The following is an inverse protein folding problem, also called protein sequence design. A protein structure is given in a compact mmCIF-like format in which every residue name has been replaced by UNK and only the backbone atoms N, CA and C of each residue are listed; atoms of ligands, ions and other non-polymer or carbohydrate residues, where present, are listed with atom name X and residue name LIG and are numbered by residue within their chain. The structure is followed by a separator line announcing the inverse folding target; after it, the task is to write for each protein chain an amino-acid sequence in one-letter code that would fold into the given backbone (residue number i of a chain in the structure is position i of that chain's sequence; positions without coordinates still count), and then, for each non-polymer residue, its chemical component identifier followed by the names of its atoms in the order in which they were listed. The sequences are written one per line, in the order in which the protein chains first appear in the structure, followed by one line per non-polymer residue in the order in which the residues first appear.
data_IF_062151204682
#
_entry.id   IF_062151204682
#
_cell.length_a   1.000
_cell.length_b   1.000
_cell.length_c   1.000
_cell.angle_alpha   90.00
_cell.angle_beta   90.00
_cell.angle_gamma   90.00
#
_symmetry.space_group_name_H-M   'P 1'
#
loop_
_entity.id
_entity.type
_entity.pdbx_description
1 polymer ?
#
# COMPACT_ATOMS: atom_id res chain seq x y z
N UNK A 1 -29.03 -28.54 2.30
CA UNK A 1 -28.94 -27.87 3.22
C UNK A 1 -28.20 -26.98 4.45
N UNK A 2 -27.82 -25.48 4.83
CA UNK A 2 -26.84 -25.05 5.77
C UNK A 2 -25.62 -24.98 4.87
N UNK A 3 -25.11 -23.76 4.41
CA UNK A 3 -24.05 -22.94 4.77
C UNK A 3 -23.67 -22.18 5.46
N UNK A 4 -22.45 -22.77 6.20
CA UNK A 4 -21.99 -21.87 7.12
C UNK A 4 -20.92 -20.42 6.51
N UNK A 5 -21.78 -19.86 6.87
CA UNK A 5 -20.73 -18.20 6.28
C UNK A 5 -19.84 -17.95 7.93
N UNK A 6 -18.45 -17.94 7.91
CA UNK A 6 -17.92 -17.03 8.27
C UNK A 6 -16.27 -16.51 7.80
N UNK A 7 -16.83 -15.39 7.86
CA UNK A 7 -15.50 -14.49 7.02
C UNK A 7 -15.91 -13.21 6.36
N UNK A 8 -16.39 -12.20 7.23
CA UNK A 8 -16.26 -10.77 7.25
C UNK A 8 -16.33 -9.99 8.06
N UNK A 9 -15.42 -9.81 9.22
CA UNK A 9 -15.17 -9.09 9.99
C UNK A 9 -14.00 -8.02 10.45
N UNK A 10 -12.46 -8.33 9.60
CA UNK A 10 -11.65 -7.57 9.42
C UNK A 10 -11.56 -6.02 8.80
N UNK A 11 -12.58 -6.30 8.04
CA UNK A 11 -12.32 -4.73 7.06
C UNK A 11 -12.97 -3.34 7.35
N UNK A 12 -14.14 -4.14 8.31
CA UNK A 12 -15.16 -3.04 8.83
C UNK A 12 -14.76 -2.35 10.11
N UNK A 13 -13.59 -3.33 11.19
CA UNK A 13 -13.21 -2.96 11.84
C UNK A 13 -12.12 -1.18 12.21
N UNK A 14 -11.41 -1.56 10.60
CA UNK A 14 -10.15 -1.17 10.40
C UNK A 14 -10.81 0.69 10.02
N UNK A 15 -11.93 0.37 9.40
CA UNK A 15 -13.05 1.96 9.39
C UNK A 15 -13.53 2.65 10.49
N UNK A 16 -13.78 1.54 11.66
CA UNK A 16 -14.36 1.65 12.60
C UNK A 16 -13.76 2.71 13.86
N UNK A 17 -12.30 2.10 13.69
CA UNK A 17 -11.45 2.57 14.38
C UNK A 17 -10.74 3.62 13.72
N UNK A 18 -10.09 4.09 12.68
CA UNK A 18 -10.24 5.47 12.42
C UNK A 18 -11.44 6.52 12.02
N UNK A 19 -12.87 6.18 12.29
CA UNK A 19 -13.90 7.41 12.53
C UNK A 19 -13.69 7.40 14.23
N UNK A 20 -13.67 6.56 15.19
CA UNK A 20 -13.50 6.85 16.52
C UNK A 20 -12.48 7.59 16.60
N UNK A 21 -11.42 7.17 16.08
CA UNK A 21 -9.73 8.29 16.35
C UNK A 21 -10.45 9.49 15.99
N UNK A 22 -10.99 9.71 14.80
CA UNK A 22 -11.77 11.15 14.42
C UNK A 22 -12.46 11.88 15.00
N UNK A 23 -13.25 10.72 15.64
CA UNK A 23 -14.61 11.60 16.98
C UNK A 23 -13.76 11.89 18.09
N UNK A 24 -12.38 11.40 18.42
CA UNK A 24 -11.88 11.31 19.69
C UNK A 24 -11.11 12.73 19.91
N UNK A 25 -10.40 12.93 18.44
CA UNK A 25 -9.74 14.40 18.30
C UNK A 25 -10.71 15.46 18.37
N UNK A 26 -12.17 15.18 17.66
CA UNK A 26 -12.86 16.57 17.74
C UNK A 26 -12.93 16.59 19.03
N UNK A 27 -13.63 15.28 20.07
CA UNK A 27 -14.23 15.67 21.59
C UNK A 27 -13.03 16.03 22.27
N UNK A 28 -12.20 16.07 22.22
CA UNK A 28 -11.16 16.90 22.56
C UNK A 28 -10.60 18.29 22.15
N UNK A 29 -10.81 18.26 21.04
CA UNK A 29 -10.18 20.14 20.31
C UNK A 29 -12.26 20.78 21.06
N UNK A 30 -13.41 19.91 21.02
CA UNK A 30 -14.07 20.94 21.54
C UNK A 30 -14.25 21.26 22.82
N UNK A 31 -13.71 19.71 23.63
CA UNK A 31 -13.04 20.38 25.43
C UNK A 31 -12.12 21.46 25.75
N UNK A 32 -11.19 21.56 24.68
CA UNK A 32 -10.37 22.57 24.67
C UNK A 32 -10.73 23.77 24.45
N UNK A 33 -11.76 24.02 23.53
CA UNK A 33 -12.76 25.00 23.09
C UNK A 33 -13.51 25.60 24.38
N UNK A 34 -14.63 24.93 25.02
CA UNK A 34 -14.72 24.96 26.18
C UNK A 34 -14.23 25.57 27.30
N UNK A 35 -13.09 24.71 27.51
CA UNK A 35 -12.14 25.18 28.38
C UNK A 35 -11.57 26.63 28.51
N UNK A 36 -10.78 27.33 27.53
CA UNK A 36 -10.62 28.19 26.60
C UNK A 36 -12.02 29.56 26.68
N UNK A 37 -13.38 29.26 26.51
CA UNK A 37 -14.09 29.94 26.85
C UNK A 37 -14.76 29.76 28.41
N UNK A 38 -14.87 29.30 28.99
CA UNK A 38 -14.32 29.14 30.40
C UNK A 38 -13.78 30.03 31.21
N UNK A 39 -12.08 30.16 30.46
CA UNK A 39 -11.19 30.85 31.21
C UNK A 39 -11.13 32.37 30.57
N UNK A 40 -11.88 32.86 29.76
CA UNK A 40 -11.66 34.37 28.67
C UNK A 40 -12.92 34.69 29.02
N UNK A 41 -13.85 34.34 29.31
CA UNK A 41 -15.25 35.08 29.76
C UNK A 41 -15.12 36.07 30.96
N UNK A 42 -14.30 36.61 31.53
CA UNK A 42 -13.83 37.63 32.36
C UNK A 42 -13.39 38.66 31.66
N UNK A 43 -13.70 39.10 30.41
CA UNK A 43 -13.19 40.57 30.10
C UNK A 43 -14.63 41.29 29.13
N UNK A 44 -14.27 42.51 29.12
CA UNK A 44 -14.98 43.60 28.60
C UNK A 44 -15.65 42.89 27.24
N UNK A 45 -16.88 44.19 27.69
CA UNK A 45 -17.57 43.85 26.24
C UNK A 45 -17.01 44.21 24.93
N UNK A 46 -15.79 45.14 24.38
CA UNK A 46 -15.44 45.38 23.56
C UNK A 46 -14.39 44.66 23.01
N UNK A 47 -13.83 43.13 23.68
CA UNK A 47 -13.55 42.38 23.71
C UNK A 47 -13.61 41.07 22.99
N UNK A 48 -15.35 41.07 23.03
CA UNK A 48 -16.45 40.36 22.94
C UNK A 48 -16.73 40.44 20.88
N UNK A 49 -16.86 41.67 20.71
CA UNK A 49 -17.09 41.64 18.98
C UNK A 49 -16.46 41.75 18.82
N UNK A 50 -14.71 41.28 18.69
CA UNK A 50 -13.43 41.31 17.76
C UNK A 50 -13.81 39.92 17.92
N UNK A 51 -13.95 38.85 18.80
CA UNK A 51 -14.18 37.53 19.22
C UNK A 51 -15.25 36.91 17.99
N UNK A 52 -16.61 37.77 18.41
CA UNK A 52 -17.68 36.54 17.21
C UNK A 52 -17.25 37.01 15.69
N UNK A 53 -16.52 38.20 15.03
CA UNK A 53 -15.89 37.93 14.25
C UNK A 53 -14.85 36.83 13.59
N UNK A 54 -14.29 36.69 14.48
CA UNK A 54 -12.66 35.81 14.43
C UNK A 54 -13.50 34.48 14.00
N UNK A 55 -14.28 33.85 15.28
CA UNK A 55 -15.18 32.64 15.58
C UNK A 55 -16.33 32.27 14.74
N UNK A 56 -16.91 33.27 14.49
CA UNK A 56 -18.26 32.74 13.28
C UNK A 56 -18.12 32.14 12.13
N UNK A 57 -16.91 32.19 12.01
CA UNK A 57 -16.18 31.55 10.20
C UNK A 57 -15.94 29.91 10.67
N UNK A 58 -15.76 29.91 12.42
CA UNK A 58 -15.77 28.02 12.48
C UNK A 58 -16.98 27.89 12.31
N UNK A 59 -17.92 27.88 13.06
CA UNK A 59 -19.21 27.72 13.17
C UNK A 59 -19.52 27.46 11.78
N UNK A 60 -19.73 27.83 10.73
CA UNK A 60 -20.19 27.97 9.40
C UNK A 60 -19.37 26.57 8.81
N UNK A 61 -17.95 26.23 9.25
CA UNK A 61 -17.09 25.26 8.63
C UNK A 61 -17.73 24.06 9.56
N UNK A 62 -18.13 24.25 10.85
CA UNK A 62 -19.30 23.21 11.55
C UNK A 62 -20.25 22.35 11.29
N UNK A 63 -20.68 23.59 11.02
CA UNK A 63 -22.79 23.23 9.93
C UNK A 63 -22.42 22.56 8.99
N UNK A 64 -21.47 23.19 7.86
CA UNK A 64 -21.50 22.42 6.60
C UNK A 64 -20.98 20.59 6.67
N UNK A 65 -19.79 20.37 7.59
CA UNK A 65 -19.80 19.81 8.41
C UNK A 65 -20.61 18.19 8.44
N UNK A 66 -21.63 18.85 9.25
CA UNK A 66 -22.69 17.96 9.76
C UNK A 66 -23.87 17.78 8.94
N UNK A 67 -24.07 19.00 8.13
CA UNK A 67 -24.79 18.71 7.03
C UNK A 67 -23.89 17.77 5.80
N UNK A 68 -23.19 17.50 5.61
CA UNK A 68 -22.38 16.76 4.97
C UNK A 68 -22.34 14.60 5.42
N UNK A 69 -22.19 14.79 6.85
CA UNK A 69 -22.13 13.66 7.54
C UNK A 69 -23.87 13.28 7.65
N UNK A 70 -24.74 14.49 7.65
CA UNK A 70 -26.65 13.99 7.55
C UNK A 70 -26.74 13.38 6.10
N UNK A 71 -26.71 14.26 5.41
CA UNK A 71 -26.71 13.69 3.60
C UNK A 71 -26.12 12.18 3.53
N UNK A 72 -25.02 12.26 4.04
CA UNK A 72 -24.12 10.95 4.11
C UNK A 72 -25.16 10.15 4.43
N UNK A 73 -25.94 10.29 6.01
CA UNK A 73 -26.04 9.31 6.62
C UNK A 73 -27.76 8.93 5.90
N UNK A 74 -28.29 10.20 5.56
CA UNK A 74 -29.87 10.01 4.52
C UNK A 74 -29.51 9.18 2.81
N UNK A 75 -28.30 9.48 2.26
CA UNK A 75 -27.94 8.31 0.97
C UNK A 75 -27.44 7.00 1.45
N UNK A 76 -27.29 6.35 2.65
CA UNK A 76 -27.61 5.31 3.39
C UNK A 76 -28.40 4.40 3.92
N UNK A 77 -29.53 5.38 4.13
CA UNK A 77 -30.83 4.88 4.57
C UNK A 77 -31.54 4.33 3.97
N UNK A 78 -31.34 4.50 2.34
CA UNK A 78 -32.85 4.31 1.41
C UNK A 78 -32.47 3.67 0.54
N UNK A 79 -31.88 2.94 1.21
CA UNK A 79 -31.81 0.98 0.67
C UNK A 79 -31.67 -0.05 1.89
N UNK A 80 -32.90 0.09 2.51
CA UNK A 80 -33.62 -1.60 2.99
C UNK A 80 -34.79 -1.06 3.86
N UNK A 81 -35.87 -0.96 3.31
CA UNK A 81 -37.07 -1.69 3.81
C UNK A 81 -37.92 -2.76 3.44
N UNK A 82 -37.89 -3.45 3.93
CA UNK A 82 -39.31 -4.90 4.31
C UNK A 82 -40.17 -4.01 4.99
N UNK A 83 -41.83 -4.32 4.49
CA UNK A 83 -42.74 -3.22 5.57
C UNK A 83 -42.90 -4.08 6.86
N UNK A 84 -43.55 -2.97 7.15
CA UNK A 84 -44.16 -2.83 8.91
C UNK A 84 -45.53 -4.32 9.02
N UNK A 85 -45.00 -5.36 10.02
CA UNK A 85 -46.08 -6.26 10.35
C UNK A 85 -45.86 -6.03 11.70
N UNK A 86 -47.10 -6.11 12.65
CA UNK A 86 -47.55 -5.65 13.87
C UNK A 86 -47.04 -6.78 14.25
N UNK A 87 -46.49 -6.97 15.82
CA UNK A 87 -47.54 -7.95 16.89
C UNK A 87 -45.94 -7.42 18.14
N UNK A 88 -46.74 -6.90 19.53
CA UNK A 88 -46.39 -6.69 20.21
C UNK A 88 -45.89 -8.33 20.81
N UNK A 89 -44.94 -8.64 22.40
CA UNK A 89 -44.94 -9.25 23.26
C UNK A 89 -43.96 -8.98 23.67
N UNK A 90 -44.36 -8.41 25.06
CA UNK A 90 -43.70 -8.31 25.97
C UNK A 90 -42.41 -9.60 27.07
N UNK A 91 -41.29 -10.09 27.11
CA UNK A 91 -40.81 -10.62 27.21
C UNK A 91 -39.50 -10.33 27.77
N UNK A 92 -38.67 -10.30 28.62
CA UNK A 92 -37.04 -10.37 28.65
C UNK A 92 -36.41 -8.61 28.70
N UNK A 93 -37.10 -8.26 29.79
CA UNK A 93 -36.32 -7.18 30.36
C UNK A 93 -36.08 -7.89 32.17
N UNK A 94 -35.48 -8.77 32.35
CA UNK A 94 -34.52 -9.02 34.06
C UNK A 94 -33.81 -10.09 33.84
N UNK A 95 -32.63 -9.33 34.17
CA UNK A 95 -31.64 -9.68 35.05
C UNK A 95 -30.25 -9.28 34.77
N UNK A 96 -30.50 -7.53 35.08
CA UNK A 96 -29.15 -6.91 35.70
C UNK A 96 -28.76 -6.75 37.11
N UNK A 97 -28.00 -7.80 37.46
CA UNK A 97 -27.16 -7.77 38.91
C UNK A 97 -26.86 -8.97 39.47
N UNK A 98 -25.11 -8.74 39.07
CA UNK A 98 -23.88 -9.71 40.48
C UNK A 98 -22.89 -9.29 39.80
N UNK A 99 -21.97 -8.86 40.53
CA UNK A 99 -20.70 -9.17 40.80
C UNK A 99 -19.48 -8.43 39.85
N UNK A 100 -18.96 -7.39 39.99
CA UNK A 100 -18.00 -7.18 40.11
C UNK A 100 -17.49 -7.24 41.99
N UNK A 101 -16.06 -7.71 42.19
CA UNK A 101 -15.13 -7.42 42.86
C UNK A 101 -14.07 -8.50 42.71
N UNK A 102 -12.91 -8.56 42.57
CA UNK A 102 -11.34 -9.33 42.02
C UNK A 102 -10.12 -8.29 41.79
N UNK A 103 -9.61 -7.08 42.41
CA UNK A 103 -7.91 -6.96 42.17
C UNK A 103 -7.24 -7.58 43.21
N UNK A 104 -6.56 -8.58 42.80
CA UNK A 104 -5.27 -8.47 43.05
C UNK A 104 -3.42 -8.43 42.20
N UNK A 105 -2.77 -6.81 42.46
CA UNK A 105 -1.77 -7.37 42.72
C UNK A 105 -0.71 -7.96 41.82
N UNK A 106 -0.01 -7.61 40.62
CA UNK A 106 1.46 -8.65 40.43
C UNK A 106 2.34 -7.20 40.39
N UNK A 107 3.42 -6.93 41.39
CA UNK A 107 4.36 -6.71 41.74
C UNK A 107 5.33 -6.43 40.23
N UNK A 108 5.63 -5.39 40.29
CA UNK A 108 7.27 -5.05 39.32
C UNK A 108 8.38 -5.95 39.98
N UNK A 109 9.21 -6.17 39.31
CA UNK A 109 10.51 -6.35 39.78
C UNK A 109 12.07 -6.48 37.97
N UNK A 110 12.72 -5.81 37.58
CA UNK A 110 13.53 -6.05 36.61
C UNK A 110 14.74 -6.75 37.89
N UNK A 111 15.24 -7.30 36.66
CA UNK A 111 16.80 -7.07 37.35
C UNK A 111 17.52 -7.00 35.94
N UNK A 112 19.12 -6.42 35.76
CA UNK A 112 19.49 -6.21 34.99
C UNK A 112 20.28 -7.26 34.27
N UNK A 113 21.24 -7.01 33.00
CA UNK A 113 22.27 -7.73 32.45
C UNK A 113 23.55 -7.95 33.05
N UNK A 114 24.26 -8.69 33.00
CA UNK A 114 25.67 -9.72 33.73
C UNK A 114 26.10 -10.41 32.60
N UNK A 115 27.06 -10.03 31.68
CA UNK A 115 27.86 -11.22 30.83
C UNK A 115 29.00 -12.22 31.80
N UNK A 116 28.50 -13.72 31.66
CA UNK A 116 29.74 -14.13 31.71
C UNK A 116 29.73 -15.75 30.98
N UNK A 117 31.10 -15.64 30.08
CA UNK A 117 31.53 -16.76 29.43
C UNK A 117 31.83 -17.99 30.45
N UNK A 118 31.29 -18.70 30.39
CA UNK A 118 32.05 -19.84 30.45
C UNK A 118 31.26 -21.26 29.88
N UNK A 119 31.85 -22.06 29.13
CA UNK A 119 32.13 -23.95 28.78
C UNK A 119 31.54 -24.77 29.88
N UNK A 120 30.50 -25.51 29.84
CA UNK A 120 30.46 -26.57 30.26
C UNK A 120 29.24 -27.43 29.17
N UNK A 121 29.83 -28.72 28.74
CA UNK A 121 29.26 -29.73 27.86
C UNK A 121 27.99 -30.20 28.23
N UNK A 122 26.85 -30.80 27.22
CA UNK A 122 25.99 -31.75 27.02
C UNK A 122 24.87 -32.21 28.43
N UNK A 123 24.10 -31.61 28.02
CA UNK A 123 22.87 -32.85 28.25
C UNK A 123 21.59 -32.42 27.46
N UNK A 124 21.29 -33.44 26.65
CA UNK A 124 20.76 -33.91 25.50
C UNK A 124 19.45 -34.25 26.23
N UNK A 125 18.45 -33.03 26.19
CA UNK A 125 17.14 -33.17 26.17
C UNK A 125 16.19 -32.53 25.00
N UNK A 126 16.29 -34.07 24.64
CA UNK A 126 15.33 -33.76 23.07
C UNK A 126 14.19 -33.35 23.24
N UNK A 127 13.23 -32.28 23.31
CA UNK A 127 11.95 -32.36 23.00
C UNK A 127 11.59 -32.24 21.01
N UNK A 128 10.70 -33.25 21.27
CA UNK A 128 10.78 -33.74 20.15
C UNK A 128 9.03 -33.18 19.57
N UNK A 129 9.34 -31.82 18.53
CA UNK A 129 8.27 -31.63 18.11
C UNK A 129 8.28 -31.07 16.50
N UNK A 130 8.22 -31.81 15.61
CA UNK A 130 7.88 -31.34 14.00
C UNK A 130 7.64 -32.75 13.25
N UNK A 131 7.04 -33.12 12.95
CA UNK A 131 6.20 -34.35 12.01
C UNK A 131 6.19 -33.65 11.43
N UNK A 132 7.25 -33.09 10.21
CA UNK A 132 7.46 -32.19 9.04
C UNK A 132 6.15 -33.42 7.81
N UNK A 133 5.66 -33.72 7.74
CA UNK A 133 5.15 -34.79 6.94
C UNK A 133 5.70 -34.60 5.77
N UNK A 134 6.55 -35.49 5.14
CA UNK A 134 7.47 -35.07 3.55
C UNK A 134 6.57 -35.83 2.56
N UNK A 135 5.85 -34.41 2.47
CA UNK A 135 5.12 -34.47 0.91
C UNK A 135 5.91 -35.25 -0.23
N UNK A 136 5.65 -35.69 -0.90
CA UNK A 136 6.26 -36.38 -2.00
C UNK A 136 6.84 -35.15 -3.21
N UNK A 137 7.64 -35.14 -3.61
CA UNK A 137 8.24 -33.78 -3.93
C UNK A 137 7.18 -33.50 -5.27
N UNK A 138 6.95 -32.12 -6.03
CA UNK A 138 5.42 -31.64 -6.55
C UNK A 138 6.28 -32.57 -7.87
N UNK A 139 5.15 -32.99 -9.09
CA UNK A 139 5.45 -33.76 -10.12
C UNK A 139 4.87 -32.96 -11.47
N UNK A 140 3.91 -31.84 -10.91
CA UNK A 140 3.37 -31.23 -12.05
C UNK A 140 3.41 -30.23 -12.18
N UNK A 141 3.69 -29.20 -13.61
CA UNK A 141 4.68 -27.52 -13.97
C UNK A 141 3.63 -26.91 -14.11
N UNK A 142 3.77 -25.52 -13.56
CA UNK A 142 2.84 -24.85 -14.13
C UNK A 142 3.64 -23.42 -14.85
N UNK A 143 3.00 -22.42 -15.80
CA UNK A 143 3.55 -21.93 -16.44
C UNK A 143 2.45 -20.82 -16.60
N UNK A 144 3.41 -19.33 -17.07
CA UNK A 144 1.78 -18.44 -17.31
C UNK A 144 2.28 -17.97 -19.03
N UNK A 145 1.44 -17.71 -20.06
CA UNK A 145 1.94 -16.85 -21.21
C UNK A 145 2.14 -15.08 -21.13
N UNK A 146 4.26 -15.10 -20.40
CA UNK A 146 4.04 -13.91 -20.42
C UNK A 146 3.80 -12.55 -21.75
N UNK A 147 3.37 -11.67 -21.12
CA UNK A 147 3.03 -10.33 -22.03
C UNK A 147 2.89 -9.00 -22.05
N UNK A 148 3.17 -8.26 -22.58
CA UNK A 148 3.40 -7.05 -21.68
C UNK A 148 5.06 -6.41 -21.73
N UNK A 149 5.13 -5.58 -20.91
CA UNK A 149 6.20 -4.39 -20.49
C UNK A 149 6.69 -5.55 -18.97
N UNK A 150 8.13 -4.82 -18.77
CA UNK A 150 8.35 -5.40 -17.67
C UNK A 150 7.91 -5.33 -15.72
N UNK A 151 7.31 -4.33 -16.04
CA UNK A 151 5.95 -4.40 -14.95
C UNK A 151 4.81 -5.38 -15.29
N UNK A 152 4.53 -5.99 -16.03
CA UNK A 152 3.54 -7.27 -15.87
C UNK A 152 4.13 -8.29 -16.23
N UNK A 153 5.40 -8.50 -16.72
CA UNK A 153 6.21 -9.46 -16.41
C UNK A 153 6.09 -10.19 -14.84
N UNK A 154 6.53 -8.89 -14.14
CA UNK A 154 6.74 -9.19 -13.14
C UNK A 154 5.64 -9.32 -12.36
N UNK A 155 4.60 -9.08 -12.89
CA UNK A 155 3.37 -9.67 -12.06
C UNK A 155 3.02 -10.77 -12.26
N UNK A 156 2.69 -11.37 -13.35
CA UNK A 156 3.23 -12.83 -14.49
C UNK A 156 3.88 -13.61 -13.39
N UNK A 157 5.46 -12.61 -13.19
CA UNK A 157 6.11 -13.95 -12.69
C UNK A 157 5.75 -14.27 -11.55
N UNK A 158 5.37 -13.12 -9.80
CA UNK A 158 5.06 -13.15 -8.88
C UNK A 158 3.77 -14.12 -8.52
N UNK A 159 2.77 -13.93 -9.28
CA UNK A 159 1.51 -14.50 -9.41
C UNK A 159 1.67 -15.82 -9.76
N UNK A 160 2.77 -16.63 -11.05
CA UNK A 160 2.53 -17.97 -11.28
C UNK A 160 3.90 -18.30 -10.02
N UNK A 161 4.93 -17.87 -9.30
CA UNK A 161 5.13 -18.46 -8.54
C UNK A 161 4.45 -18.63 -7.32
N UNK A 162 3.96 -17.71 -6.90
CA UNK A 162 3.10 -17.51 -5.84
C UNK A 162 1.88 -18.84 -5.85
N UNK A 163 0.71 -18.97 -6.61
CA UNK A 163 0.09 -19.40 -6.88
C UNK A 163 0.55 -21.26 -7.42
N UNK A 164 1.69 -21.32 -8.18
CA UNK A 164 2.37 -22.50 -7.91
C UNK A 164 2.93 -22.95 -6.58
N UNK A 165 3.60 -22.04 -5.59
CA UNK A 165 3.68 -22.76 -4.21
C UNK A 165 2.51 -23.48 -3.46
N UNK A 166 1.13 -22.43 -3.48
CA UNK A 166 0.31 -22.94 -3.11
C UNK A 166 -0.82 -24.17 -3.86
N UNK A 167 -0.50 -24.73 -5.07
CA UNK A 167 -0.84 -25.70 -5.63
C UNK A 167 0.65 -26.96 -5.54
N UNK A 168 1.23 -27.17 -4.90
CA UNK A 168 2.07 -27.62 -5.10
C UNK A 168 2.78 -27.94 -6.27
N UNK A 169 2.94 -27.10 -6.83
CA UNK A 169 2.96 -27.24 -8.95
C UNK A 169 4.67 -26.44 -8.94
N UNK A 170 5.18 -27.02 -9.66
CA UNK A 170 6.96 -26.24 -10.12
C UNK A 170 6.58 -25.22 -11.14
N UNK A 171 6.72 -24.18 -10.71
CA UNK A 171 6.71 -22.96 -11.64
C UNK A 171 7.84 -22.91 -12.40
N UNK A 172 7.51 -22.71 -13.76
CA UNK A 172 8.48 -23.04 -14.75
C UNK A 172 8.03 -21.80 -16.19
N UNK A 173 9.45 -21.20 -16.46
CA UNK A 173 9.45 -20.13 -17.34
C UNK A 173 10.46 -20.05 -18.17
N UNK A 174 10.20 -19.69 -19.61
CA UNK A 174 11.40 -19.81 -20.95
C UNK A 174 12.68 -19.35 -20.12
N UNK A 175 13.85 -20.10 -20.90
CA UNK A 175 15.20 -19.29 -20.50
C UNK A 175 15.47 -18.09 -21.39
N UNK A 176 14.89 -17.60 -21.97
CA UNK A 176 14.82 -16.31 -23.19
C UNK A 176 13.96 -15.54 -22.25
N UNK A 177 13.39 -15.77 -21.43
CA UNK A 177 12.18 -14.66 -20.77
C UNK A 177 13.32 -13.23 -19.84
N UNK A 178 12.64 -12.32 -20.35
CA UNK A 178 13.51 -10.83 -19.63
C UNK A 178 14.02 -10.94 -18.45
N UNK A 179 12.83 -11.62 -17.84
CA UNK A 179 13.36 -11.51 -16.37
C UNK A 179 14.46 -11.70 -15.50
N UNK A 180 14.49 -13.19 -16.73
CA UNK A 180 16.22 -13.86 -16.27
C UNK A 180 18.18 -12.92 -16.35
N UNK A 181 17.28 -12.22 -17.09
CA UNK A 181 18.15 -11.12 -17.75
C UNK A 181 18.67 -9.97 -17.03
N UNK A 182 17.19 -10.02 -16.22
CA UNK A 182 17.00 -8.81 -15.16
C UNK A 182 18.03 -8.96 -14.17
N UNK A 183 17.31 -10.37 -13.31
CA UNK A 183 17.36 -10.40 -12.10
C UNK A 183 17.96 -11.87 -11.95
N UNK A 184 17.86 -12.54 -10.71
CA UNK A 184 18.34 -13.55 -10.24
C UNK A 184 17.43 -15.18 -9.62
N UNK A 185 17.02 -15.13 -11.18
CA UNK A 185 15.37 -16.09 -10.75
C UNK A 185 15.85 -17.19 -10.70
N UNK A 186 15.11 -17.63 -9.99
CA UNK A 186 15.68 -19.51 -9.51
C UNK A 186 14.38 -20.54 -10.01
N UNK A 187 13.48 -19.97 -10.30
CA UNK A 187 12.72 -21.05 -10.83
C UNK A 187 13.53 -21.95 -12.59
N UNK A 188 12.70 -23.24 -12.30
CA UNK A 188 13.15 -24.09 -13.77
C UNK A 188 12.83 -23.55 -14.51
N UNK A 189 13.72 -23.54 -15.79
CA UNK A 189 13.38 -23.70 -17.34
C UNK A 189 12.60 -24.28 -18.04
N UNK A 190 11.90 -23.99 -18.88
CA UNK A 190 11.42 -25.32 -19.78
C UNK A 190 12.03 -25.04 -21.00
N UNK A 191 12.05 -25.20 -22.19
CA UNK A 191 11.56 -25.12 -23.56
C UNK A 191 10.05 -25.22 -23.55
N UNK A 192 10.05 -24.04 -24.25
CA UNK A 192 8.28 -24.04 -24.68
C UNK A 192 7.01 -25.02 -25.33
N UNK A 193 7.83 -25.85 -26.24
CA UNK A 193 7.52 -27.01 -26.61
C UNK A 193 7.88 -28.53 -25.92
N UNK A 194 8.51 -28.66 -24.93
CA UNK A 194 8.34 -30.19 -24.12
C UNK A 194 7.43 -30.08 -23.16
N UNK A 195 6.27 -29.98 -22.44
CA UNK A 195 5.63 -29.71 -21.16
C UNK A 195 4.32 -29.77 -22.08
N UNK A 196 3.23 -31.03 -22.28
CA UNK A 196 1.98 -30.66 -22.45
C UNK A 196 1.35 -30.30 -21.10
N UNK A 197 0.29 -28.97 -21.34
CA UNK A 197 -0.45 -28.49 -20.82
C UNK A 197 -1.78 -28.91 -20.40
N UNK A 198 -2.61 -29.60 -19.51
CA UNK A 198 -3.84 -30.87 -19.96
C UNK A 198 -4.70 -29.72 -19.05
N UNK A 199 -4.22 -28.60 -18.60
CA UNK A 199 -5.32 -27.50 -18.00
C UNK A 199 -4.76 -26.03 -18.36
N UNK A 200 -5.95 -25.31 -18.50
CA UNK A 200 -5.66 -23.87 -19.05
C UNK A 200 -6.26 -23.16 -17.79
N UNK A 201 -6.32 -22.07 -17.00
CA UNK A 201 -6.99 -21.32 -16.30
C UNK A 201 -6.97 -19.70 -16.70
N UNK A 202 -7.92 -19.31 -17.35
CA UNK A 202 -7.94 -18.56 -17.69
C UNK A 202 -8.33 -17.23 -16.77
N UNK A 203 -7.90 -15.42 -16.59
CA UNK A 203 -8.08 -14.80 -15.61
C UNK A 203 -9.22 -13.97 -16.69
N UNK A 204 -10.47 -13.83 -15.63
CA UNK A 204 -11.23 -12.59 -15.57
C UNK A 204 -11.11 -11.64 -15.89
N UNK A 205 -10.60 -11.12 -15.09
CA UNK A 205 -9.90 -9.29 -14.78
C UNK A 205 -8.83 -9.60 -14.40
N UNK A 206 -7.82 -8.51 -15.52
CA UNK A 206 -6.73 -7.90 -15.27
C UNK A 206 -6.10 -7.92 -13.60
N UNK A 207 -6.65 -7.51 -13.13
CA UNK A 207 -6.53 -6.72 -11.60
C UNK A 207 -7.15 -7.23 -10.54
N UNK A 208 -7.68 -7.87 -10.71
CA UNK A 208 -8.86 -8.85 -9.19
C UNK A 208 -8.20 -9.80 -8.57
N UNK A 209 -7.94 -10.63 -7.84
CA UNK A 209 -8.10 -11.61 -7.12
C UNK A 209 -8.58 -12.40 -7.20
N UNK A 210 -8.92 -14.11 -7.74
CA UNK A 210 -9.64 -14.60 -8.02
C UNK A 210 -8.82 -16.25 -7.14
N UNK A 211 -9.76 -16.31 -6.38
CA UNK A 211 -9.73 -17.30 -5.48
C UNK A 211 -9.52 -19.29 -5.84
N UNK A 212 -10.14 -19.10 -7.08
CA UNK A 212 -10.11 -20.45 -8.12
C UNK A 212 -9.00 -20.29 -8.42
N UNK A 213 -8.04 -19.90 -8.81
CA UNK A 213 -6.32 -19.76 -9.17
C UNK A 213 -5.30 -20.24 -7.92
N UNK A 214 -6.09 -19.98 -6.83
CA UNK A 214 -5.46 -20.73 -6.00
C UNK A 214 -5.81 -22.31 -5.12
N UNK A 215 -6.97 -22.87 -6.07
CA UNK A 215 -7.20 -24.01 -5.99
C UNK A 215 -7.21 -24.40 -6.79
N UNK A 216 -6.63 -24.81 -7.91
CA UNK A 216 -6.16 -25.32 -9.55
C UNK A 216 -5.93 -26.82 -8.97
N UNK A 217 -5.16 -27.46 -8.11
CA UNK A 217 -4.42 -28.56 -7.83
C UNK A 217 -3.23 -28.95 -8.23
N UNK A 218 -2.90 -30.60 -7.93
CA UNK A 218 -1.78 -30.93 -7.88
C UNK A 218 -1.56 -31.77 -9.09
N UNK A 219 -2.40 -32.34 -9.71
CA UNK A 219 -2.65 -33.49 -10.62
C UNK A 219 -2.29 -33.92 -12.22
N UNK A 220 -2.05 -32.11 -12.54
CA UNK A 220 -2.15 -31.94 -14.04
C UNK A 220 -1.00 -30.86 -14.39
N UNK A 221 -0.45 -30.70 -15.12
CA UNK A 221 0.37 -29.47 -15.88
C UNK A 221 -0.46 -28.47 -16.21
N UNK A 222 -0.32 -27.04 -15.30
CA UNK A 222 -1.19 -26.44 -15.86
C UNK A 222 -1.04 -25.20 -16.35
N UNK A 223 -1.60 -24.00 -17.23
CA UNK A 223 -0.96 -23.06 -18.04
C UNK A 223 -2.06 -21.98 -17.46
N UNK A 224 -1.38 -20.62 -17.12
CA UNK A 224 -2.18 -19.50 -16.93
C UNK A 224 -2.03 -18.10 -18.05
N UNK A 225 -3.55 -17.92 -18.25
CA UNK A 225 -3.66 -16.70 -19.44
C UNK A 225 -4.59 -15.70 -18.70
N UNK A 226 -3.53 -14.90 -18.09
CA UNK A 226 -3.69 -13.70 -18.53
C UNK A 226 -2.80 -12.62 -17.55
N UNK A 227 -2.59 -11.69 -16.99
CA UNK A 227 -1.50 -10.63 -16.27
C UNK A 227 -1.90 -11.23 -14.66
N UNK A 228 -2.93 -11.58 -14.04
CA UNK A 228 -2.69 -11.58 -12.74
C UNK A 228 -2.26 -10.62 -11.72
N UNK A 229 -2.63 -9.23 -12.26
CA UNK A 229 -2.32 -8.35 -11.12
C UNK A 229 -2.73 -8.07 -9.50
N UNK A 230 -2.57 -9.28 -9.25
CA UNK A 230 -3.02 -8.61 -7.71
C UNK A 230 -1.66 -9.66 -6.76
N UNK A 231 -1.19 -8.45 -5.79
CA UNK A 231 -0.38 -8.98 -4.55
C UNK A 231 -0.71 -9.98 -4.16
N UNK A 232 -1.86 -10.31 -3.92
CA UNK A 232 -2.94 -11.39 -2.80
C UNK A 232 -2.12 -12.83 -3.49
N UNK A 233 -2.13 -12.61 -4.94
CA UNK A 233 -1.65 -14.26 -5.15
C UNK A 233 0.24 -14.57 -4.79
N UNK A 234 0.65 -13.69 -4.11
CA UNK A 234 1.93 -14.06 -3.80
C UNK A 234 2.77 -13.59 -2.36
N UNK A 235 1.29 -12.70 -1.68
CA UNK A 235 1.26 -12.33 -0.36
C UNK A 235 2.52 -13.29 0.45
N UNK A 236 1.81 -14.67 0.36
CA UNK A 236 2.71 -15.52 1.09
C UNK A 236 3.99 -15.82 0.65
N UNK A 237 4.81 -15.53 -0.43
CA UNK A 237 5.59 -15.83 -0.76
C UNK A 237 6.71 -14.53 -1.03
N UNK A 238 6.66 -13.19 -0.86
CA UNK A 238 7.31 -12.28 -0.64
C UNK A 238 8.49 -12.61 -0.47
N UNK A 239 8.98 -13.12 0.73
CA UNK A 239 10.40 -13.10 1.03
C UNK A 239 11.61 -14.06 0.32
N UNK A 240 10.41 -14.99 -0.78
CA UNK A 240 11.33 -15.89 -1.64
C UNK A 240 11.61 -14.53 -2.79
N UNK A 241 10.04 -14.18 -3.19
CA UNK A 241 10.44 -13.46 -4.38
C UNK A 241 11.31 -12.52 -4.26
N UNK A 242 11.44 -11.83 -3.21
CA UNK A 242 12.28 -10.36 -2.52
C UNK A 242 13.78 -11.32 -3.19
N UNK A 243 14.16 -12.58 -2.88
CA UNK A 243 15.55 -13.05 -2.78
C UNK A 243 15.47 -13.35 -4.46
N UNK A 244 14.65 -13.86 -5.53
CA UNK A 244 14.92 -13.72 -6.71
C UNK A 244 15.01 -12.63 -7.66
N UNK A 245 13.85 -11.52 -6.99
CA UNK A 245 14.35 -10.09 -7.50
C UNK A 245 15.56 -9.07 -7.11
N UNK A 246 16.47 -9.83 -6.83
CA UNK A 246 17.56 -9.27 -6.80
C UNK A 246 18.67 -9.22 -8.31
N UNK A 247 18.47 -7.67 -8.48
CA UNK A 247 19.38 -7.70 -9.84
C UNK A 247 20.45 -8.42 -9.64
N UNK A 248 20.44 -8.83 -11.55
CA UNK A 248 21.98 -9.13 -11.92
C UNK A 248 23.15 -8.28 -11.53
N UNK A 249 24.72 -9.22 -11.23
CA UNK A 249 25.32 -7.55 -10.58
C UNK A 249 25.86 -7.12 -11.36
N UNK A 250 26.03 -6.96 -12.81
CA UNK A 250 26.73 -5.84 -13.60
C UNK A 250 25.42 -4.64 -13.89
N UNK A 251 23.97 -4.74 -14.02
CA UNK A 251 23.15 -3.70 -13.59
C UNK A 251 22.92 -3.21 -12.04
N UNK A 252 23.23 -4.27 -10.97
CA UNK A 252 23.32 -3.38 -9.70
C UNK A 252 24.81 -2.34 -9.98
N UNK A 253 25.51 -3.37 -10.29
CA UNK A 253 26.66 -2.17 -10.11
C UNK A 253 26.36 -0.78 -11.08
N UNK A 254 26.25 -0.68 -12.30
CA UNK A 254 25.59 0.01 -12.90
C UNK A 254 24.81 0.96 -12.43
N UNK A 255 23.53 0.81 -11.66
CA UNK A 255 22.84 1.71 -11.12
C UNK A 255 23.00 1.95 -9.44
N UNK A 256 24.31 1.51 -9.11
CA UNK A 256 24.42 2.11 -7.60
C UNK A 256 25.63 3.52 -8.34
N UNK A 257 25.96 3.05 -9.34
CA UNK A 257 27.05 4.34 -9.77
C UNK A 257 26.66 5.41 -10.34
N UNK A 258 25.39 4.92 -11.05
CA UNK A 258 23.90 6.11 -11.82
C UNK A 258 23.88 7.04 -10.81
N UNK A 259 23.35 6.16 -10.11
CA UNK A 259 22.49 6.78 -8.79
C UNK A 259 23.43 7.69 -8.07
N UNK A 260 24.20 7.70 -7.35
CA UNK A 260 25.40 8.29 -6.79
C UNK A 260 26.06 9.36 -7.44
N UNK A 261 26.51 9.19 -8.56
CA UNK A 261 26.58 10.13 -9.71
C UNK A 261 25.39 11.35 -9.76
N UNK A 262 24.24 11.00 -9.68
CA UNK A 262 23.09 11.87 -9.89
C UNK A 262 23.06 12.32 -8.73
N UNK A 263 22.95 12.24 -7.64
CA UNK A 263 22.84 12.39 -6.37
C UNK A 263 23.95 13.54 -5.63
N UNK A 264 25.19 13.14 -5.95
CA UNK A 264 26.19 13.52 -5.42
C UNK A 264 26.40 14.91 -4.89
N UNK A 265 25.07 16.00 -6.09
CA UNK A 265 25.27 17.09 -5.56
C UNK A 265 24.42 17.79 -4.56
N UNK A 266 23.47 17.06 -4.80
CA UNK A 266 21.91 17.34 -3.59
C UNK A 266 22.34 16.92 -2.69
N UNK A 267 23.14 15.63 -2.40
CA UNK A 267 23.36 15.39 -0.81
C UNK A 267 24.45 15.92 0.01
N UNK A 268 24.94 16.76 -0.27
CA UNK A 268 25.39 17.67 0.64
C UNK A 268 25.14 18.87 1.23
N UNK A 269 23.96 19.16 0.55
CA UNK A 269 23.61 20.79 0.51
C UNK A 269 22.32 21.36 2.64
N UNK A 270 22.48 19.58 3.04
CA UNK A 270 21.50 20.07 4.44
C UNK A 270 22.23 19.31 5.37
N UNK A 271 22.63 18.94 6.76
CA UNK A 271 22.87 19.15 7.76
C UNK A 271 21.85 17.17 8.17
N UNK A 272 22.15 16.26 8.39
CA UNK A 272 22.11 15.32 8.45
C UNK A 272 21.23 14.09 7.41
N UNK A 273 21.07 12.85 7.15
CA UNK A 273 20.94 11.81 6.97
C UNK A 273 20.04 12.65 5.26
N UNK A 274 20.58 12.01 4.18
CA UNK A 274 19.70 12.33 3.09
C UNK A 274 18.53 11.03 3.20
N UNK A 275 17.42 11.62 2.79
CA UNK A 275 16.43 10.45 2.51
C UNK A 275 16.00 10.30 0.87
N UNK A 276 16.01 9.80 0.07
CA UNK A 276 16.10 9.44 -1.18
C UNK A 276 14.43 9.03 -1.51
N UNK A 277 14.16 9.85 -2.29
CA UNK A 277 12.75 9.09 -2.72
C UNK A 277 12.56 9.38 -4.12
N UNK A 278 12.11 8.15 -4.91
CA UNK A 278 11.40 7.76 -6.12
C UNK A 278 11.23 7.93 -6.40
N UNK A 279 10.20 9.01 -7.62
CA UNK A 279 8.91 9.67 -8.30
C UNK A 279 8.99 9.75 -9.47
N UNK A 280 8.30 8.02 -9.67
CA UNK A 280 7.79 7.63 -11.17
C UNK A 280 6.12 8.45 -11.57
N UNK A 281 6.46 9.31 -12.28
CA UNK A 281 5.38 9.73 -13.66
C UNK A 281 5.49 9.45 -14.74
N UNK A 282 4.18 8.33 -14.52
CA UNK A 282 3.54 7.64 -15.85
C UNK A 282 2.57 8.66 -16.54
N UNK A 283 2.69 8.96 -18.04
CA UNK A 283 2.48 9.94 -18.71
C UNK A 283 2.05 9.46 -20.11
N UNK A 284 2.88 9.62 -20.76
CA UNK A 284 3.22 9.03 -22.34
C UNK A 284 1.60 8.66 -22.98
N UNK A 285 1.61 7.90 -23.59
CA UNK A 285 0.26 7.44 -23.94
C UNK A 285 -1.07 7.43 -23.07
N UNK A 286 -1.01 7.86 -22.05
CA UNK A 286 -2.46 7.96 -20.97
C UNK A 286 -2.73 9.61 -21.62
N UNK A 287 -1.70 10.43 -21.81
CA UNK A 287 -2.41 11.62 -22.07
C UNK A 287 -2.12 12.12 -23.78
N UNK A 288 -1.16 11.53 -24.29
CA UNK A 288 -1.11 11.80 -25.69
C UNK A 288 -2.01 10.90 -26.83
N UNK A 289 -2.87 9.46 -26.07
CA UNK A 289 -3.28 9.13 -26.60
C UNK A 289 -5.17 8.93 -26.17
N UNK A 290 -5.93 9.41 -27.10
CA UNK A 290 -7.15 9.86 -26.15
C UNK A 290 -7.74 8.64 -26.49
N UNK A 291 -7.88 6.98 -27.18
CA UNK A 291 -8.29 5.75 -26.87
C UNK A 291 -8.02 5.72 -25.74
N UNK A 292 -7.13 5.85 -25.68
CA UNK A 292 -6.46 5.13 -23.92
C UNK A 292 -6.88 6.36 -22.84
N UNK A 293 -7.17 7.36 -23.10
CA UNK A 293 -7.65 8.55 -22.16
C UNK A 293 -9.23 7.77 -21.89
N UNK A 294 -10.20 7.52 -23.10
CA UNK A 294 -11.48 7.62 -23.25
C UNK A 294 -11.60 5.98 -22.40
N UNK A 295 -10.90 5.16 -22.55
CA UNK A 295 -10.75 4.34 -21.93
C UNK A 295 -10.86 3.63 -20.77
N UNK A 296 -10.23 4.94 -20.15
CA UNK A 296 -9.79 5.25 -18.77
C UNK A 296 -8.56 5.25 -17.88
N UNK A 297 -7.97 5.53 -18.75
CA UNK A 297 -6.50 5.43 -18.70
C UNK A 297 -6.27 7.28 -17.96
N UNK A 298 -5.77 7.36 -17.04
CA UNK A 298 -5.30 8.81 -16.38
C UNK A 298 -4.14 8.83 -15.67
N UNK A 299 -3.50 10.30 -16.16
CA UNK A 299 -2.34 10.77 -14.98
C UNK A 299 -2.62 11.62 -14.32
N UNK A 300 -2.05 11.64 -12.82
CA UNK A 300 -2.29 13.06 -12.26
C UNK A 300 -1.81 13.95 -12.94
N UNK A 301 -2.12 15.26 -12.02
CA UNK A 301 -1.55 16.55 -12.55
C UNK A 301 -0.50 16.93 -11.85
N UNK A 302 -0.06 18.11 -12.03
CA UNK A 302 1.30 18.48 -11.09
C UNK A 302 0.91 18.77 -9.30
N UNK A 303 -0.11 19.14 -8.94
CA UNK A 303 -0.75 19.34 -8.35
C UNK A 303 -0.58 18.01 -6.64
N UNK A 304 -0.50 16.79 -7.58
CA UNK A 304 -0.46 15.84 -6.84
C UNK A 304 0.81 15.43 -6.50
N UNK A 305 1.92 15.69 -7.17
CA UNK A 305 3.41 15.52 -7.08
C UNK A 305 4.12 16.73 -5.92
N UNK A 306 3.43 17.92 -6.45
CA UNK A 306 4.08 18.94 -5.37
C UNK A 306 3.42 18.30 -4.01
N UNK A 307 1.76 18.02 -4.02
CA UNK A 307 1.44 17.43 -2.86
C UNK A 307 2.34 16.54 -1.77
N UNK A 308 2.46 15.57 -2.37
CA UNK A 308 3.33 14.09 -2.05
C UNK A 308 4.91 13.97 -2.07
N UNK A 309 5.27 15.24 -2.61
CA UNK A 309 7.13 15.71 -2.39
C UNK A 309 6.75 16.74 -1.16
N UNK A 310 5.70 17.60 -0.97
CA UNK A 310 5.65 18.40 0.52
C UNK A 310 5.39 17.70 1.85
N UNK A 311 4.97 16.41 1.46
CA UNK A 311 4.47 15.39 2.38
C UNK A 311 6.06 14.92 2.85
N UNK A 312 6.93 14.25 2.04
CA UNK A 312 8.32 14.03 2.47
C UNK A 312 8.98 14.85 2.77
N UNK A 313 9.07 16.52 2.18
CA UNK A 313 9.64 17.13 3.11
C UNK A 313 9.28 17.45 4.01
N UNK A 314 7.87 17.30 4.70
CA UNK A 314 7.63 18.05 5.96
C UNK A 314 8.31 16.35 7.14
N UNK A 315 8.02 15.29 6.75
CA UNK A 315 8.63 14.21 6.97
C UNK A 315 10.29 13.89 7.75
N UNK A 316 10.74 14.56 6.78
CA UNK A 316 12.27 14.11 6.44
C UNK A 316 13.09 15.81 6.51
N UNK A 317 14.20 16.23 6.98
CA UNK A 317 14.64 17.49 6.90
C UNK A 317 15.86 17.63 6.06
N UNK A 318 16.13 16.67 5.10
CA UNK A 318 17.13 16.74 4.34
C UNK A 318 16.64 15.31 3.08
N UNK A 319 15.97 15.84 2.09
CA UNK A 319 15.07 14.84 0.94
C UNK A 319 15.98 15.04 -0.57
N UNK A 320 15.92 14.20 -1.53
CA UNK A 320 16.08 14.13 -2.57
C UNK A 320 15.17 13.33 -3.40
N UNK A 321 14.62 14.03 -4.32
CA UNK A 321 13.81 13.19 -5.29
C UNK A 321 14.48 13.21 -6.68
N UNK A 322 14.52 11.67 -6.83
CA UNK A 322 14.99 10.88 -7.82
C UNK A 322 14.05 10.69 -9.42
N UNK A 323 13.96 11.76 -10.04
CA UNK A 323 12.61 11.74 -10.70
C UNK A 323 13.02 10.59 -12.21
N UNK A 324 12.07 9.83 -12.46
CA UNK A 324 11.67 8.91 -13.87
C UNK A 324 10.50 9.06 -14.47
N UNK A 325 10.44 9.20 -15.75
CA UNK A 325 9.17 9.23 -16.41
C UNK A 325 9.36 9.02 -17.91
N UNK A 326 8.21 8.61 -18.83
CA UNK A 326 8.57 8.45 -19.66
C UNK A 326 7.59 10.26 -20.55
N UNK A 327 8.00 11.14 -19.60
CA UNK A 327 7.95 12.45 -19.83
C UNK A 327 8.53 13.62 -19.37
N UNK A 328 9.98 12.97 -19.43
CA UNK A 328 10.82 14.04 -18.67
C UNK A 328 10.53 15.59 -18.89
N UNK A 329 10.37 15.95 -19.93
CA UNK A 329 10.25 17.49 -20.62
C UNK A 329 9.16 17.87 -19.32
N UNK A 330 7.81 17.37 -19.82
CA UNK A 330 6.41 18.08 -18.66
C UNK A 330 7.28 17.57 -16.94
N UNK A 331 7.89 16.30 -16.67
CA UNK A 331 8.36 16.80 -15.61
C UNK A 331 9.46 18.02 -14.73
N UNK A 332 10.22 18.27 -16.15
CA UNK A 332 11.38 19.41 -15.76
C UNK A 332 10.23 20.71 -15.36
N UNK A 333 9.05 20.47 -16.12
CA UNK A 333 8.36 22.12 -16.09
C UNK A 333 7.37 22.57 -15.01
N UNK A 334 7.25 21.36 -14.42
CA UNK A 334 6.47 21.02 -13.58
C UNK A 334 6.55 21.07 -12.04
N UNK A 335 8.09 20.18 -12.00
CA UNK A 335 8.94 20.00 -11.01
C UNK A 335 9.89 20.58 -10.44
N UNK A 336 9.72 21.37 -9.67
CA UNK A 336 11.56 22.31 -9.05
C UNK A 336 11.98 22.01 -8.02
N UNK A 337 12.55 22.01 -7.55
CA UNK A 337 13.26 22.16 -6.43
C UNK A 337 14.71 22.02 -6.67
N UNK A 338 15.67 22.78 -5.96
CA UNK A 338 17.15 22.22 -5.43
C UNK A 338 17.34 20.34 -4.86
N UNK A 339 16.37 20.01 -4.59
CA UNK A 339 15.85 19.15 -4.30
C UNK A 339 15.55 17.86 -5.53
N UNK A 340 15.63 18.21 -6.45
CA UNK A 340 14.75 17.51 -7.42
C UNK A 340 15.98 16.95 -8.53
N UNK A 341 16.22 15.78 -9.17
CA UNK A 341 16.87 15.55 -9.90
C UNK A 341 16.29 14.07 -10.80
N UNK A 342 17.00 14.46 -12.32
CA UNK A 342 16.07 13.54 -13.12
C UNK A 342 16.87 12.64 -13.98
N UNK A 343 16.25 11.50 -14.25
CA UNK A 343 17.17 10.38 -15.24
C UNK A 343 17.13 10.99 -16.31
N UNK A 344 18.62 10.38 -16.88
CA UNK A 344 18.45 10.58 -18.28
C UNK A 344 17.62 9.83 -18.84
N UNK A 345 17.41 10.40 -20.43
CA UNK A 345 16.32 9.94 -21.17
C UNK A 345 17.10 8.95 -22.18
N UNK A 346 18.92 8.71 -22.02
CA UNK A 346 19.35 8.01 -22.43
C UNK A 346 19.20 6.29 -21.77
N UNK A 347 19.01 6.12 -20.89
CA UNK A 347 19.01 5.16 -19.80
C UNK A 347 18.30 4.02 -20.14
N UNK A 348 18.10 2.68 -20.37
CA UNK A 348 17.77 1.81 -20.35
C UNK A 348 16.48 1.55 -19.02
N UNK A 349 15.64 1.20 -19.66
CA UNK A 349 13.74 0.58 -18.80
C UNK A 349 14.49 0.21 -17.18
N UNK A 350 15.34 -1.26 -17.48
CA UNK A 350 15.61 -1.65 -16.66
C UNK A 350 17.10 -1.12 -15.70
N UNK A 351 17.83 -0.05 -16.16
CA UNK A 351 18.59 0.79 -15.41
C UNK A 351 18.07 1.81 -14.74
N UNK A 352 16.62 2.34 -15.49
CA UNK A 352 16.15 3.44 -14.32
C UNK A 352 15.49 2.35 -13.68
N UNK A 353 14.80 1.03 -13.63
CA UNK A 353 14.40 0.92 -12.56
C UNK A 353 15.08 0.19 -11.18
N UNK A 354 16.64 -0.41 -11.97
CA UNK A 354 16.99 -0.54 -10.44
C UNK A 354 17.91 0.80 -9.85
N UNK A 355 18.15 1.80 -10.35
CA UNK A 355 18.90 3.54 -10.38
C UNK A 355 17.20 3.74 -9.29
N UNK A 356 15.90 3.46 -9.16
CA UNK A 356 15.14 3.93 -8.61
C UNK A 356 15.20 3.45 -7.16
N UNK A 357 15.34 1.79 -7.40
CA UNK A 357 15.13 0.99 -6.15
C UNK A 357 16.33 1.12 -5.35
N UNK A 358 17.08 2.23 -5.97
CA UNK A 358 18.53 2.64 -4.40
C UNK A 358 17.36 3.56 -3.72
N UNK A 359 16.44 4.18 -3.52
CA UNK A 359 15.96 4.96 -3.10
C UNK A 359 15.13 4.89 -1.57
N UNK A 360 14.82 5.08 -0.47
CA UNK A 360 14.52 5.04 0.79
C UNK A 360 13.00 4.66 0.44
N UNK A 361 12.08 5.68 -0.40
CA UNK A 361 10.59 5.95 -0.49
C UNK A 361 10.34 6.28 -1.87
N UNK A 362 9.26 6.20 -2.12
CA UNK A 362 8.25 6.06 -3.02
C UNK A 362 7.44 7.12 -3.13
N UNK A 363 6.83 7.87 -4.19
CA UNK A 363 6.29 8.91 -4.49
C UNK A 363 5.59 8.10 -5.91
N UNK A 364 4.82 7.62 -6.68
CA UNK A 364 4.11 6.71 -8.04
C UNK A 364 2.97 7.40 -8.15
N UNK A 365 2.72 8.02 -9.54
CA UNK A 365 1.59 8.11 -10.00
C UNK A 365 0.74 6.66 -9.97
N UNK A 366 1.05 6.03 -11.30
CA UNK A 366 -0.08 4.89 -12.10
C UNK A 366 1.22 3.97 -13.18
N UNK A 367 0.80 2.57 -13.17
CA UNK A 367 0.93 2.19 -13.75
C UNK A 367 2.27 1.05 -13.09
N UNK A 368 2.36 -0.41 -13.56
CA UNK A 368 2.58 -1.42 -12.78
C UNK A 368 4.41 -1.39 -12.72
N UNK A 369 5.35 -0.84 -13.62
CA UNK A 369 6.63 -0.07 -13.38
C UNK A 369 7.10 0.49 -11.89
N UNK A 370 6.21 1.48 -11.84
CA UNK A 370 6.36 2.42 -10.76
C UNK A 370 6.01 1.15 -9.19
N UNK A 371 4.95 0.43 -9.48
CA UNK A 371 4.55 -0.38 -8.73
C UNK A 371 5.59 -1.18 -8.16
N UNK A 372 6.13 -1.85 -9.18
CA UNK A 372 7.01 -3.11 -8.87
C UNK A 372 8.10 -2.20 -8.39
N UNK A 373 8.45 -1.11 -8.68
CA UNK A 373 9.47 -0.50 -7.96
C UNK A 373 9.09 0.17 -6.49
N UNK A 374 8.03 0.72 -6.22
CA UNK A 374 8.04 0.48 -4.98
C UNK A 374 7.94 -0.62 -4.04
N UNK A 375 7.73 -1.78 -4.52
CA UNK A 375 7.48 -3.25 -3.84
C UNK A 375 9.17 -3.48 -3.33
N UNK A 376 9.61 -3.40 -4.47
CA UNK A 376 11.01 -3.88 -3.78
C UNK A 376 11.72 -2.92 -3.34
N UNK A 377 11.29 -1.25 -3.04
CA UNK A 377 11.94 -0.52 -2.52
C UNK A 377 11.81 -0.53 -0.96
N UNK A 378 10.46 -1.47 -0.65
CA UNK A 378 9.91 -1.61 0.44
C UNK A 378 9.68 -0.49 1.73
N UNK A 379 9.71 0.62 1.45
CA UNK A 379 9.68 1.93 2.00
C UNK A 379 7.90 2.34 1.86
N UNK A 380 8.12 3.30 2.37
CA UNK A 380 7.00 4.46 2.59
C UNK A 380 6.43 5.14 1.12
N UNK A 381 5.40 4.72 0.66
CA UNK A 381 4.93 4.56 -0.64
C UNK A 381 3.28 5.70 -0.50
N UNK A 382 3.79 6.93 -1.60
CA UNK A 382 2.43 7.42 -1.84
C UNK A 382 1.91 7.12 -3.61
N UNK A 383 0.66 6.54 -3.26
CA UNK A 383 0.20 5.83 -4.66
C UNK A 383 -1.08 6.87 -5.46
N UNK A 384 -1.21 7.26 -6.32
CA UNK A 384 -2.08 7.82 -6.77
C UNK A 384 -3.39 7.38 -7.25
N UNK A 385 -4.41 7.54 -6.44
CA UNK A 385 -5.47 6.66 -5.70
C UNK A 385 -6.78 6.70 -7.43
N UNK A 386 -6.46 8.42 -7.90
CA UNK A 386 -7.81 8.99 -8.64
C UNK A 386 -7.73 8.16 -9.82
N UNK A 387 -6.99 6.73 -10.47
CA UNK A 387 -6.76 5.68 -11.74
C UNK A 387 -7.44 4.44 -10.87
N UNK A 388 -8.13 3.70 -11.97
CA UNK A 388 -8.68 4.09 -13.11
C UNK A 388 -9.49 5.23 -12.81
N UNK A 389 -9.95 5.92 -14.18
CA UNK A 389 -11.42 7.24 -14.39
C UNK A 389 -12.11 6.36 -13.49
N UNK A 390 -12.59 7.18 -12.65
CA UNK A 390 -14.13 6.16 -11.93
C UNK A 390 -15.52 6.73 -13.63
N UNK A 391 -16.43 5.37 -12.87
CA UNK A 391 -17.00 5.37 -14.58
C UNK A 391 -16.85 4.66 -15.97
N UNK A 392 -15.27 4.52 -16.26
CA UNK A 392 -14.90 4.20 -17.29
C UNK A 392 -14.72 2.96 -17.66
N UNK A 393 -14.66 2.29 -18.78
CA UNK A 393 -14.51 0.76 -19.22
C UNK A 393 -13.04 0.08 -18.40
N UNK A 394 -12.29 0.85 -18.26
CA UNK A 394 -11.21 0.13 -17.33
C UNK A 394 -11.44 0.27 -16.09
N UNK A 395 -12.23 0.98 -15.48
CA UNK A 395 -12.88 1.18 -14.28
C UNK A 395 -13.26 -0.41 -13.98
N UNK A 396 -13.97 -1.01 -14.87
CA UNK A 396 -14.79 -2.14 -14.64
C UNK A 396 -14.05 -3.40 -14.85
N UNK A 397 -12.59 -3.37 -14.73
CA UNK A 397 -11.82 -4.42 -15.07
C UNK A 397 -10.59 -4.47 -13.90
N UNK A 398 -10.72 -3.21 -12.63
CA UNK A 398 -9.84 -3.59 -11.77
C UNK A 398 -10.67 -3.32 -10.39
N UNK A 399 -9.96 -3.82 -9.89
CA UNK A 399 -10.08 -4.07 -8.21
C UNK A 399 -9.13 -3.54 -7.41
N UNK A 400 -9.32 -2.10 -7.12
CA UNK A 400 -7.94 -1.91 -6.51
C UNK A 400 -7.64 -1.81 -5.42
N UNK A 401 -8.16 -2.71 -4.25
CA UNK A 401 -7.98 -3.54 -3.11
C UNK A 401 -7.50 -4.62 -3.42
N UNK A 402 -7.46 -5.33 -4.78
CA UNK A 402 -6.74 -6.37 -5.22
C UNK A 402 -5.20 -6.31 -5.73
N UNK A 403 -5.34 -5.24 -6.92
CA UNK A 403 -3.76 -4.61 -7.00
C UNK A 403 -2.54 -3.87 -6.36
N UNK A 404 -3.68 -3.26 -5.24
CA UNK A 404 -2.84 -2.26 -4.27
C UNK A 404 -2.45 -2.77 -2.98
N UNK A 405 -1.04 -3.06 -2.37
CA UNK A 405 -1.18 -3.59 -1.01
C UNK A 405 -1.72 -2.12 -0.33
N UNK A 406 -2.34 -2.84 0.70
CA UNK A 406 -3.17 -1.69 1.50
C UNK A 406 -2.16 -1.13 2.71
N UNK A 407 -1.04 -0.86 2.57
CA UNK A 407 0.02 -0.46 3.64
C UNK A 407 0.41 0.95 2.75
N UNK A 408 -0.19 1.00 1.68
CA UNK A 408 0.71 2.20 0.67
C UNK A 408 -0.44 3.47 1.02
N UNK A 409 -0.03 4.48 0.96
CA UNK A 409 -0.68 5.95 1.07
C UNK A 409 -1.28 6.35 0.34
N UNK A 410 -2.72 6.65 0.41
CA UNK A 410 -3.80 6.20 -0.90
C UNK A 410 -4.49 7.48 -0.58
N UNK A 411 -5.10 7.85 1.01
CA UNK A 411 -5.78 8.83 0.99
C UNK A 411 -4.42 10.01 1.44
N UNK A 412 -3.98 11.18 0.62
CA UNK A 412 -4.03 12.06 0.97
C UNK A 412 -4.48 12.48 2.76
N UNK A 413 -3.94 12.05 3.79
CA UNK A 413 -5.18 12.29 5.43
C UNK A 413 -4.15 14.11 5.07
N UNK A 414 -4.35 14.95 4.04
CA UNK A 414 -4.10 16.16 4.09
C UNK A 414 -5.05 16.93 5.00
N UNK A 415 -5.93 16.25 5.80
CA UNK A 415 -6.45 17.16 7.05
C UNK A 415 -6.05 16.71 8.13
N UNK A 416 -5.82 15.54 8.38
CA UNK A 416 -5.60 14.91 9.54
C UNK A 416 -4.13 14.70 10.16
N UNK A 417 -3.47 15.29 9.09
CA UNK A 417 -1.62 15.46 9.19
C UNK A 417 -1.27 17.22 9.47
N UNK A 418 -1.60 17.78 8.19
CA UNK A 418 -1.63 18.90 8.55
C UNK A 418 -2.53 19.18 9.82
N UNK A 419 -3.26 19.01 10.46
CA UNK A 419 -3.98 19.56 11.60
C UNK A 419 -3.11 18.94 12.71
N UNK A 420 -2.41 17.55 12.58
CA UNK A 420 -1.87 17.07 13.76
C UNK A 420 -0.82 18.06 13.61
N UNK A 421 -0.13 18.36 12.77
CA UNK A 421 1.14 19.20 12.68
C UNK A 421 1.16 20.34 13.00
N UNK A 422 -0.20 21.45 13.10
CA UNK A 422 -0.43 22.51 12.93
C UNK A 422 -0.69 22.71 14.84
N UNK A 423 -1.53 21.34 15.17
CA UNK A 423 -1.71 21.87 16.35
C UNK A 423 -0.40 21.18 17.62
N UNK A 424 0.70 20.69 16.99
CA UNK A 424 1.82 20.36 17.40
C UNK A 424 2.52 21.84 17.96
N UNK A 425 2.50 22.55 16.41
CA UNK A 425 3.38 23.96 16.82
C UNK A 425 2.60 24.82 17.73
N UNK A 426 1.16 24.59 17.58
CA UNK A 426 0.56 25.56 18.72
C UNK A 426 0.37 24.78 20.19
N UNK A 427 1.31 23.90 20.33
CA UNK A 427 1.52 23.60 21.76
C UNK A 427 3.19 24.44 22.20
N UNK A 428 3.69 24.95 21.30
CA UNK A 428 4.90 25.77 21.71
C UNK A 428 4.99 27.45 21.11
N UNK A 429 3.99 27.65 21.21
CA UNK A 429 3.83 29.23 20.92
C UNK A 429 2.56 29.72 22.20
#
# INVERSE_FOLDING_TARGET
MRRGKLGVRDGVLTSTKCLMVGLLVLVTIFIIHLTRIRTETDRTESESISFIDKYGSTHGIMSKFFSSVRDYGKANIDHKKPPLGTSRTESQLKSAKTHEEGLVKIKEKKPKAQELVHTSQNVTKKVGFTIATKRAPPKHYITIDFKGRLGNLLFQYASLFGIADKNYLIPVISENNELRRIFKISSQSTEKNRVHYGKTFNEKIGCAFEPAAMKLGSETNTKLNGYFQSFKYFKESEASLRGQFRFKDDLQKKAVSVFSELVAEKSNTKNGPVTYIAVHVRRGDFVNNEHISKYGYVSPGPDYLQKGMGMFRANYSNTVFVVASDDLPWCKENMKGNDVVFLSAGNTRDLDFAVMTQCNHMLMTVGSFGWWTAWLINGKTIYYTGYPRPGSQLAKQIVLEDYRPPEWIDKMCFNYMLLYSQLVSVKYL
#
